data_IF_168124377478
#
_entry.id   IF_168124377478
#
_cell.length_a   1.000
_cell.length_b   1.000
_cell.length_c   1.000
_cell.angle_alpha   90.00
_cell.angle_beta   90.00
_cell.angle_gamma   90.00
#
_symmetry.space_group_name_H-M   'P 1'
#
loop_
_entity.id
_entity.type
_entity.pdbx_description
1 polymer ?
#
# COMPACT_ATOMS: atom_id res chain seq x y z
N UNK A 1 6.03 20.52 -20.81
CA UNK A 1 5.15 19.71 -19.63
C UNK A 1 5.66 19.82 -18.09
N UNK A 2 5.13 20.81 -17.81
CA UNK A 2 5.79 21.00 -16.34
C UNK A 2 5.62 19.61 -15.61
N UNK A 3 5.64 18.68 -15.22
CA UNK A 3 6.11 17.99 -14.47
C UNK A 3 5.60 18.83 -12.79
N UNK A 4 4.32 18.04 -12.02
CA UNK A 4 4.03 18.74 -10.82
C UNK A 4 4.56 18.17 -9.46
N UNK A 5 4.82 18.37 -8.58
CA UNK A 5 5.28 17.86 -7.08
C UNK A 5 4.00 16.85 -7.68
N UNK A 6 4.93 15.91 -6.30
CA UNK A 6 4.35 14.82 -5.42
C UNK A 6 3.00 15.35 -4.56
N UNK A 7 3.59 16.90 -3.77
CA UNK A 7 2.39 17.25 -2.88
C UNK A 7 1.34 17.61 -3.91
N UNK A 8 1.02 18.40 -4.99
CA UNK A 8 -0.31 18.55 -5.99
C UNK A 8 -0.59 17.07 -6.21
N UNK A 9 -0.16 16.49 -6.96
CA UNK A 9 -0.60 15.09 -7.40
C UNK A 9 -0.92 14.39 -6.50
N UNK A 10 -0.77 14.39 -5.28
CA UNK A 10 -1.05 13.12 -3.98
C UNK A 10 -2.52 13.81 -3.52
N UNK A 11 -3.07 15.11 -3.81
CA UNK A 11 -4.55 15.09 -3.75
C UNK A 11 -4.94 15.37 -4.87
N UNK A 12 -4.62 15.30 -5.91
CA UNK A 12 -5.13 14.93 -7.48
C UNK A 12 -5.92 13.33 -7.20
N UNK A 13 -4.99 12.77 -6.60
CA UNK A 13 -4.64 10.99 -6.82
C UNK A 13 -5.54 10.64 -5.53
N UNK A 14 -5.46 11.80 -4.62
CA UNK A 14 -6.67 10.70 -3.65
C UNK A 14 -8.48 11.43 -3.87
N UNK A 15 -8.48 12.15 -4.53
CA UNK A 15 -9.86 12.70 -5.19
C UNK A 15 -10.42 11.92 -6.31
N UNK A 16 -9.64 11.21 -7.16
CA UNK A 16 -9.67 9.98 -7.75
C UNK A 16 -9.72 8.52 -7.31
N UNK A 17 -9.39 8.69 -6.72
CA UNK A 17 -9.33 7.31 -5.81
C UNK A 17 -10.73 7.29 -5.09
N UNK A 18 -11.13 8.25 -4.31
CA UNK A 18 -12.66 8.94 -3.52
C UNK A 18 -13.60 8.29 -5.03
N UNK A 19 -13.43 9.19 -6.21
CA UNK A 19 -14.69 8.85 -6.76
C UNK A 19 -14.75 7.53 -7.59
N UNK A 20 -13.82 6.31 -7.46
CA UNK A 20 -13.90 5.41 -7.63
C UNK A 20 -14.27 4.57 -6.13
N UNK A 21 -14.87 5.13 -5.37
CA UNK A 21 -15.56 4.37 -3.97
C UNK A 21 -14.46 3.66 -3.15
N UNK A 22 -13.26 3.59 -3.46
CA UNK A 22 -12.36 3.19 -2.16
C UNK A 22 -12.90 3.83 -1.03
N UNK A 23 -12.62 2.55 0.00
CA UNK A 23 -12.83 2.83 1.64
C UNK A 23 -11.80 4.23 1.97
N UNK A 24 -12.40 4.80 3.05
CA UNK A 24 -11.31 5.79 3.64
C UNK A 24 -9.78 4.90 3.73
N UNK A 25 -9.94 3.74 4.45
CA UNK A 25 -8.44 2.80 5.33
C UNK A 25 -7.91 2.47 4.15
N UNK A 26 -8.48 1.98 2.92
CA UNK A 26 -7.63 2.28 1.21
C UNK A 26 -6.99 3.41 1.02
N UNK A 27 -8.11 4.84 1.02
CA UNK A 27 -7.10 5.81 0.54
C UNK A 27 -5.71 6.18 1.93
N UNK A 28 -6.03 5.99 2.75
CA UNK A 28 -5.10 6.58 3.78
C UNK A 28 -3.98 5.56 3.67
N UNK A 29 -3.92 4.07 3.73
CA UNK A 29 -3.20 3.21 3.25
C UNK A 29 -1.99 3.91 1.63
N UNK A 30 -3.24 4.24 0.63
CA UNK A 30 -2.42 4.44 -0.45
C UNK A 30 -1.27 5.87 -0.11
N UNK A 31 -2.21 6.94 0.29
CA UNK A 31 -1.64 8.19 0.48
C UNK A 31 -0.48 7.76 1.11
N UNK A 32 -0.27 6.94 2.37
CA UNK A 32 1.01 6.37 3.20
C UNK A 32 2.01 5.87 2.16
N UNK A 33 2.10 4.91 1.76
CA UNK A 33 2.71 4.39 0.57
C UNK A 33 3.44 5.68 -0.34
N UNK A 34 2.95 6.41 -0.42
CA UNK A 34 3.45 7.87 -2.02
C UNK A 34 3.93 8.25 -1.15
N UNK A 35 3.80 8.92 0.31
CA UNK A 35 4.31 9.67 0.76
C UNK A 35 5.88 9.16 0.93
N UNK A 36 5.86 8.29 1.97
CA UNK A 36 6.87 7.43 1.95
C UNK A 36 7.98 7.25 0.52
N UNK A 37 6.69 6.46 -0.72
CA UNK A 37 7.95 6.71 -1.96
C UNK A 37 8.36 8.69 -2.13
N UNK A 38 7.52 9.40 -2.35
CA UNK A 38 8.13 10.91 -2.58
C UNK A 38 9.32 11.77 -1.23
N UNK A 39 9.00 11.51 -0.29
CA UNK A 39 10.14 11.14 0.77
C UNK A 39 11.28 10.53 0.30
N UNK A 40 11.07 9.56 0.15
CA UNK A 40 12.51 8.91 -0.59
C UNK A 40 13.37 9.64 -1.74
N UNK A 41 12.28 9.55 -2.37
CA UNK A 41 12.69 10.18 -4.04
C UNK A 41 13.81 11.58 -3.83
N UNK A 42 12.77 12.80 -2.81
CA UNK A 42 13.18 13.84 -2.52
C UNK A 42 14.72 13.39 -1.84
N UNK A 43 15.00 12.79 -0.64
CA UNK A 43 16.37 12.09 -0.24
C UNK A 43 17.30 11.87 -1.23
N UNK A 44 16.92 11.41 -2.30
CA UNK A 44 17.73 10.62 -3.03
C UNK A 44 18.37 11.81 -4.19
N UNK A 45 17.39 12.70 -3.77
CA UNK A 45 17.59 14.08 -5.15
C UNK A 45 18.28 15.21 -4.39
N UNK A 46 18.08 15.32 -3.25
CA UNK A 46 18.58 16.08 -2.43
C UNK A 46 20.16 15.82 -0.76
N UNK A 47 20.48 14.32 -0.81
CA UNK A 47 22.02 14.73 0.05
C UNK A 47 22.65 13.13 -0.62
N UNK A 48 23.61 13.81 -0.43
CA UNK A 48 25.13 13.01 -1.18
C UNK A 48 24.73 11.26 -0.42
N UNK A 49 24.97 10.05 -1.43
CA UNK A 49 24.85 8.76 -1.50
C UNK A 49 25.72 8.37 -0.51
N UNK A 50 26.38 8.86 0.30
CA UNK A 50 27.41 8.78 1.25
C UNK A 50 27.36 8.92 2.56
N UNK A 51 25.84 9.70 3.03
CA UNK A 51 25.26 10.36 4.31
C UNK A 51 24.04 9.95 4.31
N UNK A 52 23.62 9.15 3.62
CA UNK A 52 22.33 8.62 4.14
C UNK A 52 21.92 7.60 4.70
N UNK A 53 21.77 7.79 6.00
CA UNK A 53 20.82 6.63 6.79
C UNK A 53 19.51 7.29 7.19
N UNK A 54 18.55 6.03 6.58
CA UNK A 54 17.17 6.95 6.84
C UNK A 54 16.67 5.68 7.87
N UNK A 55 15.79 6.48 8.62
CA UNK A 55 14.71 5.86 9.37
C UNK A 55 13.63 5.36 9.15
N UNK A 56 12.87 4.46 9.35
CA UNK A 56 11.19 4.57 9.50
C UNK A 56 10.44 5.88 10.23
N UNK A 57 11.12 6.37 11.16
CA UNK A 57 10.56 7.63 11.64
C UNK A 57 10.65 9.00 11.11
N UNK A 58 11.55 8.81 10.19
CA UNK A 58 11.46 10.03 9.35
C UNK A 58 10.64 10.49 8.03
N UNK A 59 9.57 9.37 8.18
CA UNK A 59 8.44 9.35 7.20
C UNK A 59 7.43 10.29 7.49
N UNK A 60 7.62 9.97 9.19
CA UNK A 60 6.47 11.54 9.76
C UNK A 60 7.04 12.68 9.06
N UNK A 61 8.03 13.68 8.61
CA UNK A 61 8.29 14.54 8.01
C UNK A 61 8.69 14.85 6.35
N UNK A 62 7.57 13.60 6.60
CA UNK A 62 7.71 13.83 4.92
C UNK A 62 7.69 14.91 3.86
N UNK A 63 8.58 15.42 3.36
CA UNK A 63 9.02 16.09 2.36
C UNK A 63 8.94 16.00 0.63
N UNK A 64 7.59 17.03 0.36
CA UNK A 64 6.21 16.21 -0.90
C UNK A 64 6.96 17.17 -1.90
N UNK A 65 7.45 18.03 -1.76
CA UNK A 65 8.51 19.14 -2.86
C UNK A 65 9.20 18.34 -3.94
N UNK A 66 9.28 17.43 -4.82
CA UNK A 66 9.67 16.40 -5.48
C UNK A 66 9.20 16.43 -6.41
N UNK A 67 9.68 16.35 -8.04
CA UNK A 67 9.03 16.44 -9.03
C UNK A 67 8.69 14.74 -9.24
N UNK A 68 7.55 14.80 -9.89
CA UNK A 68 6.97 13.06 -9.81
C UNK A 68 7.37 12.39 -11.29
N UNK A 69 8.06 13.15 -11.88
CA UNK A 69 9.17 12.52 -12.93
C UNK A 69 10.22 11.66 -12.67
N UNK A 70 10.04 10.24 -12.47
CA UNK A 70 11.21 9.57 -11.51
C UNK A 70 11.69 8.30 -12.77
N UNK A 71 13.02 8.00 -12.69
CA UNK A 71 13.71 6.69 -13.22
C UNK A 71 13.25 5.38 -12.87
N UNK A 72 12.95 4.37 -13.47
CA UNK A 72 12.77 3.07 -13.03
C UNK A 72 13.93 2.88 -12.02
N UNK A 73 15.32 3.19 -12.33
CA UNK A 73 16.07 2.55 -10.89
C UNK A 73 15.93 2.86 -10.14
N UNK A 74 15.44 4.62 -9.49
CA UNK A 74 14.89 4.93 -8.52
C UNK A 74 13.60 4.03 -7.66
N UNK A 75 13.06 3.66 -8.52
CA UNK A 75 12.03 3.12 -8.24
C UNK A 75 12.11 2.08 -7.12
N UNK A 76 12.94 0.88 -8.23
CA UNK A 76 14.09 -0.48 -7.77
C UNK A 76 14.79 -0.11 -6.81
N UNK A 77 15.43 0.98 -6.55
CA UNK A 77 16.28 1.39 -5.60
C UNK A 77 15.27 1.59 -3.94
N UNK A 78 14.54 2.25 -4.07
CA UNK A 78 13.34 2.39 -3.10
C UNK A 78 12.71 0.74 -3.09
N UNK A 79 12.43 0.02 -3.74
CA UNK A 79 12.01 -1.26 -3.52
C UNK A 79 12.87 -2.08 -2.55
N UNK A 80 14.13 -1.93 -3.10
CA UNK A 80 15.23 -2.49 -2.28
C UNK A 80 15.20 -2.14 -1.15
N UNK A 81 15.47 -0.84 -0.97
CA UNK A 81 15.12 -0.12 0.50
C UNK A 81 14.24 -0.36 1.51
N UNK A 82 12.81 -0.44 0.90
CA UNK A 82 11.96 -1.35 2.04
C UNK A 82 12.65 -2.53 2.59
N UNK A 83 13.09 -3.21 1.70
CA UNK A 83 13.01 -4.61 1.67
C UNK A 83 14.40 -5.31 2.54
N UNK A 84 15.82 -4.14 2.59
CA UNK A 84 16.28 -4.27 3.85
C UNK A 84 16.01 -3.55 5.23
N UNK A 85 15.15 -2.48 4.81
CA UNK A 85 14.62 -2.15 6.39
C UNK A 85 14.10 -3.27 7.45
N UNK A 86 13.29 -3.41 6.55
CA UNK A 86 12.30 -4.87 7.39
C UNK A 86 11.79 -6.10 6.24
N UNK A 87 11.76 -6.85 6.71
CA UNK A 87 11.07 -8.20 6.20
C UNK A 87 9.53 -7.87 6.30
N UNK A 88 9.24 -7.46 4.87
CA UNK A 88 7.71 -7.48 4.60
C UNK A 88 7.11 -8.59 4.46
N UNK A 89 5.91 -9.22 4.72
CA UNK A 89 5.47 -10.29 4.00
C UNK A 89 4.76 -10.14 2.67
N UNK A 90 5.04 -11.02 1.48
CA UNK A 90 4.78 -10.52 0.50
C UNK A 90 3.88 -10.13 0.52
N UNK A 91 2.51 -10.25 0.71
CA UNK A 91 1.34 -9.39 0.49
C UNK A 91 1.73 -7.80 1.24
N UNK A 92 2.04 -7.65 2.04
CA UNK A 92 2.44 -6.24 2.28
C UNK A 92 3.09 -5.28 0.92
N UNK A 93 4.36 -6.06 0.86
CA UNK A 93 5.25 -5.96 -0.20
C UNK A 93 4.53 -5.31 -1.56
N UNK A 94 3.70 -6.61 -1.86
CA UNK A 94 2.65 -6.32 -3.01
C UNK A 94 1.87 -5.69 -2.99
N UNK A 95 1.22 -4.85 -2.50
CA UNK A 95 0.47 -3.91 -1.57
C UNK A 95 1.29 -2.72 -2.34
N UNK A 96 2.73 -2.80 -1.64
CA UNK A 96 3.39 -1.03 -2.18
C UNK A 96 3.68 -1.01 -3.55
N UNK A 97 3.64 -2.01 -4.30
CA UNK A 97 4.36 -1.75 -5.53
C UNK A 97 2.78 -1.32 -6.10
N UNK A 98 1.91 -2.58 -5.88
CA UNK A 98 0.84 -1.44 -6.38
C UNK A 98 -0.08 -0.46 -6.04
N UNK A 99 0.28 -0.40 -5.16
CA UNK A 99 -0.20 1.70 -4.63
C UNK A 99 0.39 2.83 -5.87
N UNK A 100 2.44 2.01 -5.60
CA UNK A 100 2.86 3.24 -6.57
C UNK A 100 2.79 2.85 -8.11
N UNK A 101 2.28 1.50 -8.71
CA UNK A 101 2.13 1.46 -10.12
C UNK A 101 0.41 2.32 -10.08
N UNK A 102 -0.32 1.89 -9.21
CA UNK A 102 -1.80 2.55 -9.58
C UNK A 102 -1.51 4.38 -9.51
N UNK A 103 -0.27 4.14 -8.98
CA UNK A 103 -0.11 6.23 -9.05
C UNK A 103 0.38 6.22 -10.33
N UNK A 104 1.69 5.79 -10.35
CA UNK A 104 1.79 6.05 -11.75
C UNK A 104 1.03 6.20 -13.01
N UNK A 105 -0.01 5.26 -13.31
CA UNK A 105 -1.40 4.81 -13.90
C UNK A 105 -2.00 5.95 -14.09
N UNK A 106 -2.21 6.53 -13.01
CA UNK A 106 -2.76 8.01 -12.78
C UNK A 106 -2.08 9.14 -13.09
N UNK A 107 -1.09 9.14 -12.73
CA UNK A 107 -0.60 10.17 -13.66
C UNK A 107 0.15 10.22 -15.24
N UNK A 108 0.36 8.81 -15.57
CA UNK A 108 0.50 8.61 -16.77
C UNK A 108 -0.84 9.49 -18.03
N UNK A 109 -1.84 8.97 -17.51
CA UNK A 109 -3.22 9.08 -17.84
C UNK A 109 -3.43 10.78 -18.00
N UNK A 110 -2.79 11.11 -17.03
CA UNK A 110 -3.01 12.67 -16.63
C UNK A 110 -2.21 13.87 -17.28
N UNK A 111 -1.15 12.96 -18.05
CA UNK A 111 0.03 13.72 -18.78
C UNK A 111 0.81 14.31 -18.41
N UNK A 112 1.06 14.02 -16.79
CA UNK A 112 1.89 14.51 -15.87
C UNK A 112 3.24 13.79 -16.01
N UNK A 113 3.56 12.40 -16.55
CA UNK A 113 4.67 11.75 -16.55
C UNK A 113 4.92 11.81 -18.22
N UNK A 114 5.63 11.42 -18.63
CA UNK A 114 6.40 10.93 -20.39
C UNK A 114 5.93 9.52 -20.30
N UNK A 115 6.43 8.87 -19.13
CA UNK A 115 6.44 7.34 -19.21
C UNK A 115 6.13 6.87 -17.59
N UNK A 116 5.89 5.38 -17.59
CA UNK A 116 5.60 4.76 -16.33
C UNK A 116 6.57 4.03 -16.03
N UNK A 117 7.56 4.63 -14.71
CA UNK A 117 8.57 3.91 -14.58
C UNK A 117 8.73 2.02 -13.50
N UNK A 118 6.84 2.27 -13.67
CA UNK A 118 7.07 0.59 -13.20
C UNK A 118 6.69 -0.36 -14.17
N UNK A 119 6.72 0.00 -15.43
CA UNK A 119 6.28 -1.09 -16.51
C UNK A 119 7.23 -2.22 -16.77
N UNK A 120 8.36 -2.24 -16.26
CA UNK A 120 9.61 -3.48 -16.29
C UNK A 120 9.50 -4.41 -14.63
N UNK A 121 9.17 -3.42 -13.79
CA UNK A 121 9.34 -4.03 -12.35
C UNK A 121 8.97 -5.22 -12.10
N UNK A 122 9.31 -6.22 -12.28
CA UNK A 122 8.68 -7.81 -11.46
C UNK A 122 8.35 -7.40 -10.07
N UNK A 123 6.80 -8.43 -9.74
CA UNK A 123 6.29 -8.41 -8.41
C UNK A 123 6.26 -9.61 -8.30
N UNK A 124 7.43 -9.75 -7.07
CA UNK A 124 7.23 -10.93 -5.92
C UNK A 124 5.63 -11.71 -6.05
N UNK A 125 6.07 -13.04 -6.68
CA UNK A 125 5.18 -13.94 -6.67
C UNK A 125 4.34 -14.28 -5.37
N UNK A 126 2.86 -14.00 -5.13
CA UNK A 126 2.57 -14.36 -3.82
C UNK A 126 1.94 -15.74 -3.93
N UNK A 127 3.05 -16.80 -2.97
CA UNK A 127 2.26 -17.97 -2.89
C UNK A 127 1.00 -18.20 -2.59
N UNK A 128 -0.09 -18.54 -3.12
CA UNK A 128 -1.48 -18.75 -2.84
C UNK A 128 -1.14 -19.70 -1.51
N UNK A 129 -1.65 -18.73 -0.33
CA UNK A 129 -2.00 -19.37 0.79
C UNK A 129 -3.24 -20.32 1.14
N UNK A 130 -2.72 -21.51 1.79
CA UNK A 130 -4.05 -21.98 1.98
C UNK A 130 -5.11 -21.82 2.80
N UNK A 131 -6.28 -21.52 2.14
CA UNK A 131 -7.34 -20.69 3.32
C UNK A 131 -7.66 -21.47 3.91
N UNK A 132 -7.31 -21.12 5.47
CA UNK A 132 -7.77 -22.38 6.32
C UNK A 132 -9.23 -21.50 6.74
N UNK A 133 -10.06 -23.01 7.11
CA UNK A 133 -11.53 -23.04 6.99
C UNK A 133 -11.66 -24.08 8.06
N UNK A 134 -12.34 -23.49 8.84
CA UNK A 134 -13.43 -24.75 9.58
C UNK A 134 -14.57 -25.28 9.46
N UNK A 135 -14.10 -26.55 9.77
CA UNK A 135 -15.51 -27.75 9.06
C UNK A 135 -16.48 -27.55 9.82
N UNK A 136 -17.86 -27.84 9.32
CA UNK A 136 -18.99 -27.96 10.02
C UNK A 136 -19.15 -28.44 11.68
N UNK A 137 -18.44 -29.71 12.20
CA UNK A 137 -18.06 -30.17 13.13
C UNK A 137 -17.20 -28.74 14.32
N UNK A 138 -15.88 -28.71 13.90
CA UNK A 138 -15.76 -27.62 14.51
C UNK A 138 -15.94 -26.14 14.24
N UNK A 139 -17.07 -25.32 13.57
CA UNK A 139 -17.60 -24.74 13.63
C UNK A 139 -18.51 -24.85 15.40
N UNK A 140 -19.30 -25.54 15.38
CA UNK A 140 -20.43 -26.18 16.55
C UNK A 140 -19.60 -26.50 17.53
N UNK A 141 -18.43 -26.99 17.37
CA UNK A 141 -17.15 -26.72 18.69
C UNK A 141 -16.99 -25.69 18.97
N UNK A 142 -16.36 -24.91 18.25
CA UNK A 142 -16.53 -23.63 18.64
C UNK A 142 -17.39 -22.69 19.52
N UNK A 143 -18.99 -23.05 18.66
CA UNK A 143 -19.79 -22.15 19.08
C UNK A 143 -20.51 -22.91 20.37
N UNK A 144 -20.42 -24.12 21.08
CA UNK A 144 -20.49 -24.83 22.24
C UNK A 144 -19.15 -24.12 23.55
N UNK A 145 -18.40 -23.83 23.10
CA UNK A 145 -17.31 -23.39 23.57
C UNK A 145 -17.63 -22.11 24.14
N UNK A 146 -18.17 -21.29 23.77
CA UNK A 146 -18.49 -20.18 24.15
C UNK A 146 -19.65 -19.69 25.45
N UNK A 147 -18.63 -19.33 26.46
CA UNK A 147 -19.71 -19.07 27.11
C UNK A 147 -20.57 -17.86 27.68
N UNK A 148 -19.89 -16.67 26.98
CA UNK A 148 -21.21 -15.39 26.57
C UNK A 148 -22.35 -15.30 25.93
N UNK A 149 -23.67 -15.48 25.93
CA UNK A 149 -24.52 -15.51 25.38
C UNK A 149 -24.44 -14.39 24.26
N UNK A 150 -23.91 -13.20 24.00
CA UNK A 150 -24.10 -12.65 23.38
C UNK A 150 -22.67 -12.71 22.28
N UNK A 151 -21.40 -13.11 23.03
CA UNK A 151 -20.44 -13.46 21.84
C UNK A 151 -21.15 -14.79 21.34
N UNK A 152 -21.44 -15.54 21.75
CA UNK A 152 -22.50 -17.25 21.34
C UNK A 152 -23.11 -16.66 20.06
N UNK A 153 -24.34 -16.18 20.41
CA UNK A 153 -24.79 -15.20 19.28
C UNK A 153 -24.66 -14.75 17.87
N UNK A 154 -23.37 -13.85 18.11
CA UNK A 154 -22.93 -13.18 16.90
C UNK A 154 -22.37 -14.27 16.85
N UNK A 155 -20.98 -15.23 16.67
CA UNK A 155 -21.08 -15.93 15.84
C UNK A 155 -21.98 -17.21 15.23
N UNK A 156 -23.38 -17.21 16.08
CA UNK A 156 -23.95 -18.17 15.34
C UNK A 156 -24.90 -17.60 14.09
N UNK A 157 -24.61 -16.04 14.41
CA UNK A 157 -25.35 -15.38 13.33
C UNK A 157 -24.54 -15.17 12.01
N UNK A 158 -23.21 -15.23 12.29
CA UNK A 158 -22.23 -14.93 11.41
C UNK A 158 -21.99 -16.56 10.78
N UNK A 159 -22.51 -17.34 11.64
CA UNK A 159 -22.15 -18.80 10.66
C UNK A 159 -23.60 -18.56 9.84
N UNK A 160 -24.65 -19.04 10.48
CA UNK A 160 -25.77 -18.55 9.59
C UNK A 160 -26.37 -17.98 8.58
N UNK A 161 -26.08 -16.51 8.81
CA UNK A 161 -26.02 -16.05 7.86
C UNK A 161 -24.73 -15.25 6.44
N UNK A 162 -23.77 -15.67 6.93
CA UNK A 162 -22.20 -15.48 5.94
C UNK A 162 -22.02 -14.04 5.98
N UNK A 163 -22.56 -13.25 6.93
CA UNK A 163 -22.83 -11.81 7.18
C UNK A 163 -20.93 -11.50 7.41
N UNK A 164 -20.13 -10.80 6.84
CA UNK A 164 -18.45 -10.25 7.18
C UNK A 164 -18.70 -9.17 8.78
N UNK A 165 -17.74 -9.25 9.35
CA UNK A 165 -17.31 -8.77 10.55
C UNK A 165 -16.62 -7.13 9.71
N UNK A 166 -17.34 -5.67 9.65
CA UNK A 166 -17.09 -4.80 9.07
C UNK A 166 -16.05 -3.81 9.76
#
# INVERSE_FOLDING_TARGET
MESGYFSEWLKSFRNYLRMRNYSPRTLDSYEQVIKHFAYYVWLRRNTEVTKLVIYWKDFESARLDTNVEVSPILVTDFLSFVSSMRSYKPKTFHRIISTISSFYRFLYTQGAVSSNPLMGIERPRIKQQDVKYLKHNQVLRLIDSIEDPRDKLIVRTIYATGVRVS
#
